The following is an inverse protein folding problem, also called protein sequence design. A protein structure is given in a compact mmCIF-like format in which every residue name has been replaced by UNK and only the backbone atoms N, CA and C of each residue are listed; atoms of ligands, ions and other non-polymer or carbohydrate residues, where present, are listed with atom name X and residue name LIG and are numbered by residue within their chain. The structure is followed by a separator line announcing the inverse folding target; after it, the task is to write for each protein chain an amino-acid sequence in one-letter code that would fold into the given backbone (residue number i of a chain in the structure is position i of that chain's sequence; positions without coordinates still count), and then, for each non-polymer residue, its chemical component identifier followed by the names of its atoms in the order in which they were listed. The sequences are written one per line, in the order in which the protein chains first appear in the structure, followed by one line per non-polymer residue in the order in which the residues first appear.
data_IF_783611598823
#
_entry.id   IF_783611598823
#
_cell.length_a   1.000
_cell.length_b   1.000
_cell.length_c   1.000
_cell.angle_alpha   90.00
_cell.angle_beta   90.00
_cell.angle_gamma   90.00
#
_symmetry.space_group_name_H-M   'P 1'
#
loop_
_entity.id
_entity.type
_entity.pdbx_description
1 polymer ?
#
# COMPACT_ATOMS: atom_id res chain seq x y z
N UNK A 1 12.94 21.79 5.03
CA UNK A 1 13.21 20.23 5.46
C UNK A 1 13.97 19.86 4.35
N UNK A 2 14.91 19.16 4.52
CA UNK A 2 16.11 18.97 3.89
C UNK A 2 15.89 17.39 3.42
N UNK A 3 14.70 16.95 2.53
CA UNK A 3 14.64 15.90 2.09
C UNK A 3 15.25 15.14 1.66
N UNK A 4 16.15 13.84 1.67
CA UNK A 4 16.83 13.31 -0.11
C UNK A 4 15.40 12.75 -0.64
N UNK A 5 16.46 12.61 -1.85
CA UNK A 5 15.41 11.92 -3.47
C UNK A 5 15.14 10.79 -2.77
N UNK A 6 15.25 10.49 -1.98
CA UNK A 6 14.87 8.58 -1.38
C UNK A 6 13.55 9.37 -0.43
N UNK A 7 13.36 10.06 0.12
CA UNK A 7 12.34 10.54 1.36
C UNK A 7 11.21 11.08 0.55
N UNK A 8 11.44 12.06 -0.48
CA UNK A 8 10.54 12.69 -1.46
C UNK A 8 10.16 11.01 -2.34
N UNK A 9 10.49 10.31 -3.01
CA UNK A 9 9.96 8.83 -3.36
C UNK A 9 9.14 8.26 -2.45
N UNK A 10 9.50 8.07 -1.23
CA UNK A 10 8.52 6.94 -0.25
C UNK A 10 7.09 8.70 -0.33
N UNK A 11 7.16 9.95 0.15
CA UNK A 11 6.07 10.71 0.07
C UNK A 11 5.51 10.49 -1.46
N UNK A 12 6.10 10.42 -2.07
CA UNK A 12 5.01 10.09 -3.68
C UNK A 12 4.08 8.96 -3.54
N UNK A 13 4.96 7.74 -2.93
CA UNK A 13 4.17 6.29 -2.49
C UNK A 13 2.72 6.68 -1.42
N UNK A 14 3.28 7.13 -0.37
CA UNK A 14 1.89 8.05 0.66
C UNK A 14 0.95 8.38 -0.52
N UNK A 15 1.27 9.79 -0.94
CA UNK A 15 0.13 10.31 -1.87
C UNK A 15 -0.47 9.56 -2.95
N UNK A 16 0.12 8.41 -3.91
CA UNK A 16 0.04 7.37 -4.56
C UNK A 16 -1.38 6.80 -3.76
N UNK A 17 -1.13 5.90 -2.50
CA UNK A 17 -1.58 5.10 -1.33
C UNK A 17 -3.41 5.98 -1.16
N UNK A 18 -3.00 7.33 -0.97
CA UNK A 18 -4.34 8.53 -0.37
C UNK A 18 -5.11 8.39 -1.90
N UNK A 19 -4.59 8.24 -3.09
CA UNK A 19 -5.62 8.13 -4.08
C UNK A 19 -5.85 7.21 -4.38
N UNK A 20 -5.37 5.79 -3.94
CA UNK A 20 -6.43 4.73 -4.00
C UNK A 20 -7.15 4.56 -2.74
N UNK A 21 -7.25 4.81 -1.66
CA UNK A 21 -7.73 4.95 -0.73
C UNK A 21 -9.61 5.17 -0.97
N UNK A 22 -8.79 6.90 -1.44
CA UNK A 22 -10.11 7.41 -2.27
C UNK A 22 -10.90 7.00 -3.12
N UNK A 23 -10.61 6.42 -4.15
CA UNK A 23 -10.94 5.40 -5.27
C UNK A 23 -11.62 4.37 -4.31
N UNK A 24 -11.39 3.59 -3.71
CA UNK A 24 -11.47 1.90 -2.88
C UNK A 24 -12.67 2.78 -1.97
N UNK A 25 -12.55 3.79 -1.34
CA UNK A 25 -13.32 4.36 -0.69
C UNK A 25 -14.96 4.69 -1.57
N UNK A 26 -15.14 4.75 -2.89
CA UNK A 26 -15.61 5.51 -3.61
C UNK A 26 -16.72 3.73 -4.25
N UNK A 27 -16.20 2.94 -4.03
CA UNK A 27 -16.19 1.62 -4.59
C UNK A 27 -16.01 1.01 -5.61
N UNK A 28 -14.35 1.88 -5.77
CA UNK A 28 -13.94 0.93 -7.20
C UNK A 28 -12.94 -0.16 -6.83
N UNK A 29 -12.75 -0.90 -7.93
CA UNK A 29 -11.97 -1.79 -7.64
C UNK A 29 -10.29 -1.66 -8.11
N UNK A 30 -10.06 -1.51 -7.21
CA UNK A 30 -8.33 -1.43 -7.47
C UNK A 30 -7.42 -2.19 -8.31
N UNK A 31 -6.47 -0.86 -9.00
CA UNK A 31 -5.35 -1.99 -10.15
C UNK A 31 -4.37 -2.27 -9.36
N UNK A 32 -3.52 -2.54 -10.03
CA UNK A 32 -1.91 -3.04 -9.46
C UNK A 32 -1.15 -2.17 -8.77
N UNK A 33 -1.03 -0.97 -9.49
CA UNK A 33 -0.47 -0.04 -9.17
C UNK A 33 -1.19 0.61 -7.59
N UNK A 34 -2.38 0.92 -7.86
CA UNK A 34 -2.83 1.61 -6.69
C UNK A 34 -2.84 0.24 -5.39
N UNK A 35 -2.73 -0.83 -5.53
CA UNK A 35 -2.29 -2.14 -4.69
C UNK A 35 -1.11 -2.23 -4.16
N UNK A 36 -0.15 -2.06 -4.67
CA UNK A 36 1.33 -1.82 -4.39
C UNK A 36 1.36 -0.90 -3.72
N UNK A 37 0.84 0.34 -4.16
CA UNK A 37 1.09 2.06 -3.02
C UNK A 37 0.26 2.10 -1.97
N UNK A 38 -1.03 1.06 -1.58
CA UNK A 38 -1.64 1.04 -0.74
C UNK A 38 -0.28 -0.30 0.24
N UNK A 39 -0.10 -0.97 -0.16
CA UNK A 39 0.98 -2.26 0.75
C UNK A 39 1.76 -1.64 1.34
N UNK A 40 2.68 -0.90 0.29
CA UNK A 40 3.80 -0.53 0.43
C UNK A 40 3.90 1.12 1.43
N UNK A 41 2.41 1.91 1.29
CA UNK A 41 2.64 2.61 2.68
C UNK A 41 1.76 2.02 3.88
N UNK A 42 1.51 0.92 3.77
CA UNK A 42 0.76 0.45 4.98
C UNK A 42 2.36 -0.36 6.03
N UNK A 43 3.45 -0.46 4.64
CA UNK A 43 4.82 -1.12 5.52
C UNK A 43 5.50 0.01 6.13
N UNK A 44 5.17 1.06 5.45
CA UNK A 44 5.91 2.25 5.39
C UNK A 44 5.31 3.11 6.99
N UNK A 45 4.15 3.14 7.55
CA UNK A 45 3.78 3.06 8.75
C UNK A 45 3.73 2.34 9.83
N UNK A 46 3.52 1.40 9.43
CA UNK A 46 3.59 0.39 10.76
C UNK A 46 5.19 0.22 10.76
N UNK A 47 6.42 0.34 10.51
CA UNK A 47 7.86 0.28 10.57
C UNK A 47 7.93 2.00 11.39
N UNK A 48 6.54 3.19 11.30
CA UNK A 48 6.77 4.06 11.59
C UNK A 48 6.47 4.05 13.35
N UNK A 49 5.29 3.09 13.21
CA UNK A 49 4.63 2.97 14.44
C UNK A 49 5.40 1.85 15.56
N UNK A 50 6.41 1.44 14.73
CA UNK A 50 7.44 0.62 15.84
C UNK A 50 7.19 -0.83 15.47
N UNK A 51 6.32 -1.79 14.70
CA UNK A 51 6.25 -3.22 14.32
C UNK A 51 7.52 -3.80 14.11
N UNK A 52 7.82 -5.07 14.46
CA UNK A 52 8.57 -5.79 13.88
C UNK A 52 8.41 -6.33 12.31
N UNK A 53 9.10 -6.86 11.67
CA UNK A 53 9.72 -7.11 10.44
C UNK A 53 8.19 -8.24 10.39
N UNK A 54 7.99 -8.90 11.41
CA UNK A 54 6.83 -10.25 11.36
C UNK A 54 5.54 -10.02 11.69
N UNK A 55 5.32 -8.74 12.09
CA UNK A 55 3.90 -8.31 12.34
C UNK A 55 3.86 -7.54 10.90
N UNK A 56 4.79 -6.93 10.67
CA UNK A 56 4.27 -5.60 9.57
C UNK A 56 4.01 -6.88 8.27
N UNK A 57 4.84 -8.61 8.03
CA UNK A 57 4.28 -8.89 6.79
C UNK A 57 3.02 -9.90 7.34
N UNK A 58 2.73 -9.91 8.84
CA UNK A 58 1.05 -10.64 9.19
C UNK A 58 0.39 -9.54 8.54
N UNK A 59 0.28 -8.74 9.67
CA UNK A 59 -0.85 -7.69 9.12
C UNK A 59 -0.53 -7.06 7.54
N UNK A 60 0.32 -7.07 6.20
CA UNK A 60 0.11 -6.80 5.01
C UNK A 60 -0.95 -8.16 4.46
N UNK A 61 -0.64 -8.68 4.80
CA UNK A 61 -1.88 -9.50 4.28
C UNK A 61 -3.56 -9.30 4.68
N UNK A 62 -4.03 -8.56 5.52
CA UNK A 62 -5.05 -8.35 5.94
C UNK A 62 -5.49 -6.77 5.42
N UNK A 63 -4.36 -6.53 4.53
CA UNK A 63 -4.96 -5.46 4.07
C UNK A 63 -5.75 -4.58 3.17
N UNK A 64 -6.24 -5.60 2.42
CA UNK A 64 -7.47 -5.80 0.92
C UNK A 64 -7.39 -7.05 0.77
N UNK A 65 -8.81 -7.15 0.56
CA UNK A 65 -9.34 -8.77 0.03
C UNK A 65 -9.26 -8.47 -1.42
N UNK A 66 -9.82 -10.17 -1.86
CA UNK A 66 -9.71 -10.06 -3.27
C UNK A 66 -11.03 -9.51 -4.14
N UNK A 67 -12.05 -9.12 -3.29
CA UNK A 67 -13.09 -8.28 -3.71
C UNK A 67 -13.48 -6.40 -4.06
N UNK A 68 -11.53 -6.50 -3.46
CA UNK A 68 -11.49 -4.40 -3.36
C UNK A 68 -10.41 -4.05 -4.85
N UNK A 69 -10.15 -5.53 -5.39
CA UNK A 69 -8.92 -5.44 -6.49
C UNK A 69 -9.44 -6.21 -7.64
N UNK A 70 -9.18 -5.86 -8.51
CA UNK A 70 -9.32 -5.74 -10.10
C UNK A 70 -8.84 -7.05 -10.63
N UNK A 71 -9.77 -8.25 -11.51
CA UNK A 71 -9.22 -9.44 -11.57
C UNK A 71 -7.92 -9.63 -12.28
N UNK A 72 -7.44 -10.91 -11.82
CA UNK A 72 -6.05 -11.34 -12.55
C UNK A 72 -5.24 -10.19 -11.44
N UNK A 73 -5.37 -9.06 -10.69
CA UNK A 73 -4.02 -8.36 -9.53
C UNK A 73 -4.01 -9.27 -8.67
N UNK A 74 -4.72 -10.33 -7.93
CA UNK A 74 -4.31 -10.73 -6.71
C UNK A 74 -3.15 -11.89 -7.45
N UNK A 75 -2.99 -12.31 -8.74
CA UNK A 75 -2.28 -13.01 -9.26
C UNK A 75 -1.00 -12.65 -9.33
N UNK A 76 -0.99 -10.98 -9.74
CA UNK A 76 0.29 -10.39 -10.16
C UNK A 76 1.26 -10.61 -8.99
N UNK A 77 0.96 -10.33 -7.48
CA UNK A 77 1.75 -10.35 -6.51
C UNK A 77 1.93 -11.46 -5.82
N UNK A 78 3.47 -11.88 -6.00
CA UNK A 78 4.00 -13.17 -6.02
C UNK A 78 5.27 -12.64 -4.93
N UNK A 79 4.91 -12.55 -3.92
CA UNK A 79 5.94 -12.03 -2.49
C UNK A 79 5.41 -12.83 -1.28
#
# INVERSE_FOLDING_TARGET
MHLTPHEQERLLIHVAADVARRRRDRGLLLNYPEVMALLTAHVFEEARAGATVDSVMESGRHVLKRSEVMLGVPEMINN
#
